data_IF_742841647087
#
_entry.id   IF_742841647087
#
_cell.length_a   1.000
_cell.length_b   1.000
_cell.length_c   1.000
_cell.angle_alpha   90.00
_cell.angle_beta   90.00
_cell.angle_gamma   90.00
#
_symmetry.space_group_name_H-M   'P 1'
#
loop_
_entity.id
_entity.type
_entity.pdbx_description
1 polymer ?
#
# COMPACT_ATOMS: atom_id res chain seq x y z
N UNK A 1 14.23 -26.45 -24.24
CA UNK A 1 14.38 -25.02 -24.27
C UNK A 1 13.37 -25.01 -22.87
N UNK A 2 14.58 -24.42 -21.89
CA UNK A 2 14.15 -24.02 -20.61
C UNK A 2 13.15 -22.32 -20.94
N UNK A 3 11.98 -21.92 -20.43
CA UNK A 3 11.80 -21.03 -20.54
C UNK A 3 11.96 -20.23 -19.00
N UNK A 4 13.35 -19.57 -19.04
CA UNK A 4 13.45 -19.07 -17.88
C UNK A 4 12.45 -17.48 -17.67
N UNK A 5 11.47 -18.27 -17.17
CA UNK A 5 10.31 -17.36 -16.70
C UNK A 5 11.17 -16.43 -15.33
N UNK A 6 11.66 -15.34 -15.76
CA UNK A 6 11.97 -14.39 -14.69
C UNK A 6 10.89 -14.06 -13.70
N UNK A 7 10.61 -14.75 -12.24
CA UNK A 7 9.74 -14.49 -11.44
C UNK A 7 9.77 -13.17 -11.23
N UNK A 8 8.59 -12.46 -11.38
CA UNK A 8 8.16 -10.73 -11.21
C UNK A 8 8.15 -10.91 -9.36
N UNK A 9 9.54 -10.70 -8.92
CA UNK A 9 9.31 -10.33 -7.75
C UNK A 9 8.50 -8.93 -7.39
N UNK A 10 7.37 -9.14 -6.64
CA UNK A 10 6.38 -8.05 -6.07
C UNK A 10 6.14 -7.88 -4.95
N UNK A 11 5.44 -6.57 -4.17
CA UNK A 11 5.17 -6.71 -3.02
C UNK A 11 4.02 -5.23 -3.29
N UNK A 12 3.25 -5.77 -2.15
CA UNK A 12 1.38 -4.89 -1.83
C UNK A 12 2.35 -3.29 -1.48
N UNK A 13 1.99 -2.55 -2.25
CA UNK A 13 1.64 -1.35 -1.85
C UNK A 13 0.31 -0.88 -1.62
N UNK A 14 -0.06 -0.57 0.22
CA UNK A 14 -0.99 -0.23 0.18
C UNK A 14 -0.79 1.10 1.22
N UNK A 15 -2.32 2.18 1.44
CA UNK A 15 -2.28 3.48 1.84
C UNK A 15 -2.20 3.43 3.55
N UNK A 16 -2.32 2.07 3.91
CA UNK A 16 -2.62 1.88 5.54
C UNK A 16 -2.48 0.17 5.80
N UNK A 17 -2.34 -0.01 6.96
CA UNK A 17 -2.37 -1.37 7.90
C UNK A 17 -3.59 -2.08 7.40
N UNK A 18 -5.16 -1.02 7.16
CA UNK A 18 -6.17 -1.43 7.83
C UNK A 18 -6.26 -2.64 6.55
N UNK A 19 -5.88 -2.45 5.28
CA UNK A 19 -6.34 -3.18 3.92
C UNK A 19 -5.87 -4.33 4.05
N UNK A 20 -4.58 -4.91 4.42
CA UNK A 20 -4.01 -6.19 4.68
C UNK A 20 -4.34 -6.65 6.75
N UNK A 21 -3.83 -6.06 7.50
CA UNK A 21 -4.56 -6.41 8.93
C UNK A 21 -5.34 -6.46 9.58
N UNK A 22 -6.39 -6.14 9.07
CA UNK A 22 -7.65 -5.80 9.22
C UNK A 22 -8.61 -6.70 8.36
N UNK A 23 -8.95 -5.83 6.76
CA UNK A 23 -9.79 -6.21 5.80
C UNK A 23 -9.52 -8.17 5.31
N UNK A 24 -8.48 -8.04 4.92
CA UNK A 24 -8.02 -8.92 4.34
C UNK A 24 -8.48 -10.02 5.85
N UNK A 25 -7.92 -10.20 6.89
CA UNK A 25 -7.89 -11.53 7.72
C UNK A 25 -9.05 -11.38 8.39
N UNK A 26 -9.89 -10.44 8.17
CA UNK A 26 -11.56 -10.37 8.79
C UNK A 26 -12.35 -11.55 7.45
N UNK A 27 -11.69 -11.15 6.04
CA UNK A 27 -12.77 -11.57 5.13
C UNK A 27 -12.19 -13.19 4.58
N UNK A 28 -10.93 -13.41 4.89
CA UNK A 28 -10.51 -14.58 5.15
C UNK A 28 -10.59 -15.56 6.22
N UNK A 29 -11.14 -15.18 7.43
CA UNK A 29 -11.89 -15.95 8.78
C UNK A 29 -13.29 -16.33 8.10
N UNK A 30 -13.85 -15.20 7.68
CA UNK A 30 -15.58 -15.28 7.29
C UNK A 30 -15.38 -15.99 6.34
N UNK A 31 -14.50 -16.53 5.04
CA UNK A 31 -14.60 -16.96 4.30
C UNK A 31 -13.82 -18.68 4.20
N UNK A 32 -13.53 -18.64 5.52
CA UNK A 32 -12.42 -19.73 5.39
C UNK A 32 -11.47 -19.88 4.36
N UNK A 33 -11.26 -18.96 4.06
CA UNK A 33 -9.39 -18.80 2.82
C UNK A 33 -8.27 -19.18 3.67
N UNK A 34 -7.53 -19.37 3.28
CA UNK A 34 -6.26 -19.44 3.72
C UNK A 34 -4.97 -18.14 2.72
N UNK A 35 -5.23 -17.84 4.14
CA UNK A 35 -4.18 -16.19 3.38
C UNK A 35 -2.76 -16.65 3.06
N UNK A 36 -2.56 -16.13 2.03
CA UNK A 36 -1.19 -16.45 0.93
C UNK A 36 0.02 -15.75 1.55
N UNK A 37 1.25 -16.25 1.93
CA UNK A 37 2.35 -15.40 2.44
C UNK A 37 2.84 -14.60 1.40
N UNK A 38 2.58 -14.28 0.40
CA UNK A 38 2.56 -13.11 -0.57
C UNK A 38 2.03 -11.51 0.31
N UNK A 39 0.92 -12.13 0.95
CA UNK A 39 0.50 -11.04 1.86
C UNK A 39 1.13 -10.56 3.13
N UNK A 40 2.52 -11.72 3.80
CA UNK A 40 2.83 -11.11 4.73
C UNK A 40 3.37 -10.11 4.90
N UNK A 41 4.11 -9.45 4.09
CA UNK A 41 4.69 -8.43 4.10
C UNK A 41 4.11 -6.78 3.51
N UNK A 42 4.54 -5.69 3.71
CA UNK A 42 3.90 -4.83 2.27
C UNK A 42 4.36 -3.70 3.22
N UNK A 43 3.77 -2.78 2.15
CA UNK A 43 4.57 -1.44 1.86
C UNK A 43 3.39 -0.39 2.70
N UNK A 44 3.59 0.14 3.64
CA UNK A 44 2.72 0.94 3.97
C UNK A 44 2.97 2.78 3.74
N UNK A 45 2.08 3.34 2.48
CA UNK A 45 2.23 4.36 2.24
C UNK A 45 2.68 5.48 2.91
N UNK A 46 1.41 5.45 3.72
CA UNK A 46 1.22 6.79 4.89
C UNK A 46 2.56 6.78 5.73
N UNK A 47 2.75 5.94 6.38
CA UNK A 47 4.07 5.65 7.21
C UNK A 47 5.02 6.18 6.69
N UNK A 48 5.58 5.87 5.72
CA UNK A 48 6.59 6.23 4.30
C UNK A 48 6.28 7.57 4.14
N UNK A 49 5.00 8.32 3.57
CA UNK A 49 4.94 9.82 3.33
C UNK A 49 5.31 10.61 4.37
N UNK A 50 4.54 9.84 6.36
CA UNK A 50 4.38 10.91 6.92
C UNK A 50 6.42 10.85 7.58
N UNK A 51 7.18 10.31 7.55
CA UNK A 51 8.36 9.86 7.73
C UNK A 51 8.87 10.82 7.05
N UNK A 52 8.76 10.71 5.61
CA UNK A 52 9.44 12.11 4.56
C UNK A 52 8.59 13.69 4.85
N UNK A 53 7.65 13.58 4.76
CA UNK A 53 6.99 14.91 5.26
C UNK A 53 6.74 15.28 6.19
N UNK A 54 6.94 14.72 7.25
CA UNK A 54 6.23 14.79 8.46
C UNK A 54 4.90 15.08 8.90
N UNK A 55 4.39 14.98 7.67
CA UNK A 55 2.71 15.58 7.37
C UNK A 55 1.55 14.17 7.77
N UNK A 56 0.55 14.50 8.68
CA UNK A 56 -0.22 13.82 9.08
C UNK A 56 -1.70 13.86 8.35
N UNK A 57 -2.48 13.03 7.84
CA UNK A 57 -3.71 12.83 7.17
C UNK A 57 -4.13 12.11 6.56
N UNK A 58 -5.24 12.25 5.67
CA UNK A 58 -5.98 10.77 5.02
C UNK A 58 -4.86 11.27 3.40
N UNK A 59 -5.67 9.99 2.59
CA UNK A 59 -5.16 9.93 1.26
C UNK A 59 -5.07 11.67 0.52
N UNK A 60 -6.87 11.57 0.77
CA UNK A 60 -6.71 12.68 0.52
C UNK A 60 -5.99 14.05 0.89
N UNK A 61 -5.97 14.44 1.87
CA UNK A 61 -5.01 15.47 2.54
C UNK A 61 -3.58 14.88 1.81
N UNK A 62 -2.61 14.10 2.24
CA UNK A 62 -1.53 13.93 1.60
C UNK A 62 -1.38 14.31 0.07
N UNK A 63 -2.52 13.73 -1.07
CA UNK A 63 -2.25 14.57 -2.44
C UNK A 63 -2.12 15.41 -2.45
N UNK A 64 -3.38 16.60 -2.05
CA UNK A 64 -3.20 18.10 -1.61
C UNK A 64 -1.99 18.50 -1.15
N UNK A 65 -1.11 17.84 -0.03
CA UNK A 65 0.10 18.39 0.21
C UNK A 65 1.15 18.21 -1.01
N UNK A 66 1.19 17.37 -1.67
CA UNK A 66 1.87 17.66 -2.38
C UNK A 66 1.68 17.88 -3.98
N UNK A 67 0.28 18.81 -3.80
CA UNK A 67 0.03 19.57 -5.28
C UNK A 67 -0.77 18.67 -6.12
N UNK A 68 -1.33 17.36 -5.90
CA UNK A 68 -1.98 16.30 -6.38
C UNK A 68 -3.49 16.67 -5.91
N UNK A 69 -4.41 16.68 -6.73
CA UNK A 69 -5.79 16.51 -6.80
C UNK A 69 -6.62 14.92 -6.85
N UNK A 70 -7.53 14.72 -5.85
CA UNK A 70 -7.95 13.56 -5.87
C UNK A 70 -8.73 13.18 -7.58
N UNK A 71 -8.48 12.35 -8.02
CA UNK A 71 -9.21 11.44 -9.39
C UNK A 71 -10.49 10.23 -8.94
N UNK A 72 -11.55 10.82 -9.35
CA UNK A 72 -12.60 10.08 -9.04
C UNK A 72 -13.29 9.99 -7.85
N UNK A 73 -13.98 9.05 -7.27
CA UNK A 73 -14.67 9.18 -5.93
C UNK A 73 -13.80 8.71 -5.05
N UNK A 74 -14.25 9.35 -3.58
CA UNK A 74 -13.46 8.67 -2.29
C UNK A 74 -14.53 7.25 -2.06
N UNK A 75 -13.43 6.68 -1.51
CA UNK A 75 -13.66 5.37 -0.68
C UNK A 75 -14.31 4.17 -1.67
N UNK A 76 -13.72 4.73 -3.14
CA UNK A 76 -13.92 3.63 -4.17
C UNK A 76 -12.18 2.97 -4.04
N UNK A 77 -12.41 1.31 -3.37
CA UNK A 77 -10.81 0.70 -3.43
C UNK A 77 -9.98 1.10 -4.79
N UNK A 78 -10.98 1.48 -5.93
CA UNK A 78 -10.11 1.71 -7.46
C UNK A 78 -9.41 2.78 -7.65
N UNK A 79 -10.09 3.80 -6.95
CA UNK A 79 -9.38 4.85 -7.32
C UNK A 79 -8.94 5.36 -6.24
N UNK A 80 -8.82 4.75 -4.71
CA UNK A 80 -7.93 4.73 -3.58
C UNK A 80 -6.91 4.52 -4.17
N UNK A 81 -6.78 3.01 -4.92
CA UNK A 81 -5.36 2.34 -5.44
C UNK A 81 -4.81 3.35 -6.36
N UNK A 82 -5.33 4.17 -7.60
CA UNK A 82 -5.27 4.79 -8.64
C UNK A 82 -4.67 5.80 -7.78
N UNK A 83 -4.81 6.80 -7.08
CA UNK A 83 -4.35 7.99 -6.32
C UNK A 83 -3.42 7.64 -5.23
N UNK A 84 -2.96 6.24 -4.72
CA UNK A 84 -1.98 6.17 -3.67
C UNK A 84 -0.90 5.87 -5.03
N UNK A 85 -0.86 5.21 -6.05
CA UNK A 85 -0.05 4.87 -7.14
C UNK A 85 0.79 6.07 -7.48
N UNK A 86 -0.32 7.24 -7.92
CA UNK A 86 0.25 8.71 -8.42
C UNK A 86 1.26 9.11 -7.32
N UNK A 87 0.11 9.11 -5.91
CA UNK A 87 1.30 9.44 -5.07
C UNK A 87 2.38 8.63 -5.30
N UNK A 88 2.86 7.86 -5.09
CA UNK A 88 3.40 6.83 -4.79
C UNK A 88 4.65 6.98 -6.08
N UNK A 89 4.30 7.62 -7.11
CA UNK A 89 5.08 8.06 -8.79
C UNK A 89 5.57 8.84 -8.36
N UNK A 90 5.09 10.44 -7.99
CA UNK A 90 5.65 11.50 -7.57
C UNK A 90 6.59 11.42 -6.67
N UNK A 91 6.66 10.80 -5.41
CA UNK A 91 7.28 10.63 -4.11
C UNK A 91 8.68 10.16 -4.68
N UNK A 92 8.56 8.82 -5.60
CA UNK A 92 10.09 7.97 -6.26
C UNK A 92 10.62 9.00 -7.38
N UNK A 93 10.31 10.04 -8.09
CA UNK A 93 10.80 11.51 -8.85
C UNK A 93 11.32 12.47 -7.51
N UNK A 94 10.82 12.34 -6.76
CA UNK A 94 11.35 12.98 -5.39
C UNK A 94 12.83 12.35 -4.32
N UNK A 95 12.94 11.19 -4.82
CA UNK A 95 13.91 10.43 -3.92
C UNK A 95 13.52 9.61 -2.93
N UNK A 96 12.08 9.14 -2.76
CA UNK A 96 11.43 8.48 -2.16
C UNK A 96 12.17 7.28 -2.33
N UNK A 97 12.75 6.33 -0.87
CA UNK A 97 13.43 4.85 -1.43
C UNK A 97 11.96 4.34 -0.51
N UNK A 98 10.99 3.34 -1.58
CA UNK A 98 10.31 2.44 -1.21
C UNK A 98 11.05 1.33 -0.15
N UNK A 99 10.21 0.62 0.53
CA UNK A 99 10.98 -0.43 1.46
C UNK A 99 9.85 -1.14 2.54
N UNK A 100 9.92 -1.94 2.77
CA UNK A 100 8.86 -2.99 3.55
C UNK A 100 8.78 -2.10 4.74
N UNK A 101 7.62 -1.81 5.15
CA UNK A 101 7.35 -0.55 6.51
C UNK A 101 6.88 -1.74 7.73
N UNK A 102 5.91 -2.88 7.04
CA UNK A 102 4.79 -3.24 7.55
C UNK A 102 5.31 -5.35 7.37
N UNK A 103 4.57 -5.84 8.61
CA UNK A 103 4.15 -7.35 8.28
C UNK A 103 3.25 -7.70 9.39
N UNK A 104 3.10 -8.98 8.97
CA UNK A 104 2.30 -9.84 10.18
C UNK A 104 3.53 -10.45 11.07
N UNK A 105 4.13 -9.59 11.84
CA UNK A 105 4.72 -10.09 13.17
C UNK A 105 4.11 -10.58 14.23
N UNK A 106 4.61 -11.42 15.00
CA UNK A 106 3.74 -12.24 15.59
C UNK A 106 2.73 -11.36 16.19
N UNK A 107 1.12 -11.85 16.38
CA UNK A 107 0.26 -11.48 17.60
C UNK A 107 0.49 -12.71 18.11
N UNK A 108 0.94 -12.13 19.59
CA UNK A 108 0.82 -12.90 20.37
C UNK A 108 -0.12 -13.10 21.04
#
# INVERSE_FOLDING_TARGET
MEKNTFMKSGIFAIWSDWDLKQCLTVECKRKNIYRDLIFRRWINIRKLFISQTNFRGGLLQALRHVGLSFEGQQHCGLHDARNTARLVGLLLTRGMKLRVTSDFTHIH
#
